data_IF_502197067718
#
_entry.id   IF_502197067718
#
_cell.length_a   1.000
_cell.length_b   1.000
_cell.length_c   1.000
_cell.angle_alpha   90.00
_cell.angle_beta   90.00
_cell.angle_gamma   90.00
#
_symmetry.space_group_name_H-M   'P 1'
#
loop_
_entity.id
_entity.type
_entity.pdbx_description
1 polymer ?
#
# COMPACT_ATOMS: atom_id res chain seq x y z
N UNK A 1 77.84 9.89 -21.46
CA UNK A 1 76.38 10.81 -20.85
C UNK A 1 75.31 10.04 -21.84
N UNK A 2 74.64 8.69 -21.19
CA UNK A 2 73.92 8.22 -21.72
C UNK A 2 73.15 7.29 -20.85
N UNK A 3 72.76 7.19 -19.86
CA UNK A 3 71.92 6.23 -19.02
C UNK A 3 70.80 6.93 -17.92
N UNK A 4 70.00 8.59 -18.61
CA UNK A 4 69.17 8.47 -17.96
C UNK A 4 67.78 8.49 -18.18
N UNK A 5 67.43 8.19 -19.34
CA UNK A 5 66.38 8.25 -19.96
C UNK A 5 65.25 7.00 -19.93
N UNK A 6 65.86 5.87 -19.53
CA UNK A 6 65.00 4.86 -18.94
C UNK A 6 64.19 4.51 -17.98
N UNK A 7 64.29 5.65 -16.98
CA UNK A 7 63.63 5.38 -15.57
C UNK A 7 62.17 6.14 -15.23
N UNK A 8 61.94 7.02 -16.12
CA UNK A 8 60.71 7.30 -16.22
C UNK A 8 59.26 6.76 -17.02
N UNK A 9 59.21 5.52 -17.80
CA UNK A 9 58.04 5.30 -18.44
C UNK A 9 58.05 3.74 -17.32
N UNK A 10 58.03 3.64 -16.65
CA UNK A 10 57.31 2.89 -15.65
C UNK A 10 56.52 2.74 -14.39
N UNK A 11 56.04 3.92 -13.92
CA UNK A 11 54.97 4.24 -12.77
C UNK A 11 54.29 4.98 -13.30
N UNK A 12 53.19 4.81 -14.04
CA UNK A 12 52.19 4.99 -13.94
C UNK A 12 50.91 4.01 -13.37
N UNK A 13 51.57 3.88 -12.37
CA UNK A 13 50.58 2.64 -11.44
C UNK A 13 48.96 3.40 -10.92
N UNK A 14 48.30 2.15 -12.10
CA UNK A 14 46.65 2.72 -12.55
C UNK A 14 45.98 3.10 -11.28
N UNK A 15 45.76 4.57 -11.60
CA UNK A 15 45.00 5.18 -10.52
C UNK A 15 44.03 4.18 -9.95
N UNK A 16 43.82 4.14 -8.72
CA UNK A 16 42.75 3.40 -7.87
C UNK A 16 41.45 4.01 -8.33
N UNK A 17 41.10 2.94 -8.78
CA UNK A 17 39.42 3.32 -9.41
C UNK A 17 38.49 2.92 -7.96
N UNK A 18 37.74 3.60 -7.83
CA UNK A 18 36.43 3.66 -7.13
C UNK A 18 35.84 2.33 -6.46
N UNK A 19 36.20 0.79 -7.88
CA UNK A 19 36.15 -0.29 -7.36
C UNK A 19 37.50 -0.95 -6.86
N UNK A 20 38.33 -0.47 -6.34
CA UNK A 20 39.35 -1.16 -5.92
C UNK A 20 39.32 -0.24 -4.22
N UNK A 21 38.27 -0.01 -4.34
CA UNK A 21 38.23 0.49 -2.48
C UNK A 21 37.54 -0.59 -1.50
N UNK A 22 38.40 -0.86 -0.53
CA UNK A 22 37.94 -1.92 0.99
C UNK A 22 36.68 -2.08 1.00
N UNK A 23 35.83 -2.89 1.26
CA UNK A 23 34.73 -3.37 1.33
C UNK A 23 34.16 -2.53 2.47
N UNK A 24 35.10 -2.30 3.58
CA UNK A 24 35.01 -1.70 4.55
C UNK A 24 34.87 -0.43 4.63
N UNK A 25 35.39 0.71 4.00
CA UNK A 25 35.43 1.73 3.50
C UNK A 25 33.65 2.09 2.61
N UNK A 26 34.05 1.03 2.02
CA UNK A 26 32.00 1.39 0.84
C UNK A 26 30.90 1.09 2.01
N UNK A 27 31.37 0.41 3.44
CA UNK A 27 30.35 -0.22 4.47
C UNK A 27 29.84 1.33 5.19
N UNK A 28 31.31 1.88 5.57
CA UNK A 28 31.43 3.16 6.53
C UNK A 28 30.52 4.21 5.49
N UNK A 29 30.93 4.48 4.12
CA UNK A 29 30.49 5.27 3.55
C UNK A 29 28.72 5.58 3.30
N UNK A 30 28.28 4.35 3.03
CA UNK A 30 27.07 4.17 2.87
C UNK A 30 26.18 4.05 4.21
N UNK A 31 27.02 3.41 5.07
CA UNK A 31 25.61 3.59 6.40
C UNK A 31 25.64 5.31 6.97
N UNK A 32 26.45 6.23 6.36
CA UNK A 32 26.15 7.22 6.81
C UNK A 32 25.69 8.46 5.70
N UNK A 33 24.90 7.47 4.45
CA UNK A 33 24.27 8.16 3.46
C UNK A 33 22.66 7.75 3.92
N UNK A 34 22.15 8.94 3.63
CA UNK A 34 20.64 8.97 3.75
C UNK A 34 19.74 7.86 3.02
N UNK A 35 18.78 7.40 2.59
CA UNK A 35 17.80 6.46 1.91
C UNK A 35 18.07 7.00 0.13
N UNK A 36 18.04 8.25 -0.40
CA UNK A 36 18.10 8.74 -1.50
C UNK A 36 19.29 8.80 -1.99
N UNK A 37 20.31 8.97 -0.90
CA UNK A 37 22.15 8.97 -1.25
C UNK A 37 22.43 7.79 -1.82
N UNK A 38 22.17 6.92 -1.05
CA UNK A 38 22.06 5.30 -0.95
C UNK A 38 21.78 5.05 -2.89
N UNK A 39 20.77 5.05 -2.82
CA UNK A 39 19.97 4.68 -4.10
C UNK A 39 20.88 5.31 -5.50
N UNK A 40 21.12 6.74 -5.43
CA UNK A 40 22.19 7.35 -6.24
C UNK A 40 23.32 6.87 -6.36
N UNK A 41 24.21 6.32 -5.04
CA UNK A 41 25.45 5.82 -4.95
C UNK A 41 25.20 4.31 -5.89
N UNK A 42 24.02 3.86 -5.69
CA UNK A 42 23.76 2.47 -6.57
C UNK A 42 23.99 2.35 -7.59
N UNK A 43 23.60 3.05 -8.05
CA UNK A 43 23.82 3.74 -9.26
C UNK A 43 24.92 3.96 -10.20
N UNK A 44 26.24 4.42 -9.41
CA UNK A 44 27.55 4.74 -9.72
C UNK A 44 28.51 3.48 -10.06
N UNK A 45 28.33 2.62 -9.37
CA UNK A 45 29.47 1.44 -9.85
C UNK A 45 28.97 0.15 -9.07
N UNK A 46 29.49 -0.86 -9.75
CA UNK A 46 29.20 -2.37 -9.13
C UNK A 46 29.21 -2.32 -7.71
N UNK A 47 30.73 -2.08 -7.65
CA UNK A 47 30.81 -2.42 -5.88
C UNK A 47 30.12 -1.57 -4.78
N UNK A 48 29.41 -0.76 -5.00
CA UNK A 48 28.79 0.17 -4.35
C UNK A 48 27.49 -0.39 -4.20
N UNK A 49 27.00 -1.06 -5.49
CA UNK A 49 25.79 -1.49 -6.06
C UNK A 49 25.48 -2.72 -4.89
N UNK A 50 26.61 -3.62 -4.69
CA UNK A 50 26.52 -5.04 -4.19
C UNK A 50 26.86 -5.08 -2.59
N UNK A 51 27.49 -3.84 -2.30
CA UNK A 51 27.14 -3.28 -0.81
C UNK A 51 25.78 -2.85 -0.45
N UNK A 52 25.02 -2.01 -1.72
CA UNK A 52 24.19 -1.12 -0.68
C UNK A 52 22.96 -2.58 -0.87
N UNK A 53 22.71 -3.34 -1.97
CA UNK A 53 22.06 -4.21 -1.90
C UNK A 53 21.69 -5.46 -0.87
N UNK A 54 23.03 -5.38 -0.21
CA UNK A 54 22.77 -6.44 0.84
C UNK A 54 22.40 -6.12 2.59
N UNK A 55 22.27 -4.22 2.54
CA UNK A 55 21.89 -3.43 3.37
C UNK A 55 20.40 -3.08 3.42
N UNK A 56 19.76 -3.36 4.48
CA UNK A 56 18.27 -2.86 4.69
C UNK A 56 18.44 -1.11 4.45
N UNK A 57 17.60 -0.66 3.08
CA UNK A 57 17.92 0.87 2.79
C UNK A 57 17.14 1.39 4.48
N UNK A 58 16.14 0.22 5.32
CA UNK A 58 15.52 1.11 6.54
C UNK A 58 14.49 1.53 5.71
N UNK A 59 13.52 2.10 4.35
CA UNK A 59 12.75 2.60 4.16
C UNK A 59 11.49 1.94 4.59
N UNK A 60 10.60 2.70 5.47
CA UNK A 60 9.72 1.92 5.67
C UNK A 60 8.46 2.67 5.76
N UNK A 61 8.39 3.25 4.46
CA UNK A 61 6.96 4.06 3.74
C UNK A 61 7.59 4.01 2.55
N UNK A 62 6.59 3.36 1.36
CA UNK A 62 6.96 3.61 -0.39
C UNK A 62 5.58 3.41 -1.44
N UNK A 63 5.60 4.05 -1.85
CA UNK A 63 4.44 4.76 -2.27
C UNK A 63 4.97 5.02 -4.27
N UNK A 64 4.11 4.27 -5.77
CA UNK A 64 4.45 4.80 -6.35
C UNK A 64 2.90 5.27 -6.64
N UNK A 65 2.72 6.67 -7.51
CA UNK A 65 1.55 7.25 -8.26
C UNK A 65 2.01 7.39 -9.66
N UNK A 66 1.45 6.99 -10.52
CA UNK A 66 1.61 6.68 -12.20
C UNK A 66 0.30 7.39 -12.83
N UNK A 67 0.87 8.45 -13.26
CA UNK A 67 -0.29 9.49 -14.16
C UNK A 67 -0.20 8.88 -15.84
N UNK A 68 -0.60 10.21 -16.45
CA UNK A 68 -0.46 10.29 -18.21
C UNK A 68 0.37 11.11 -18.43
N UNK A 69 1.15 11.97 -17.01
CA UNK A 69 2.33 12.63 -17.73
C UNK A 69 3.87 12.67 -16.90
N UNK A 70 3.20 12.69 -15.66
CA UNK A 70 4.15 11.99 -14.84
C UNK A 70 3.73 10.88 -13.84
N UNK A 71 4.65 10.59 -13.11
CA UNK A 71 5.20 9.26 -11.70
C UNK A 71 5.69 10.31 -10.77
N UNK A 72 5.34 9.90 -9.56
CA UNK A 72 5.66 10.19 -8.24
C UNK A 72 6.03 9.08 -7.47
N UNK A 73 7.35 8.98 -7.20
CA UNK A 73 7.78 7.47 -6.10
C UNK A 73 8.13 8.78 -5.16
N UNK A 74 7.76 8.07 -3.95
CA UNK A 74 7.92 8.50 -2.51
C UNK A 74 8.26 7.53 -1.37
N UNK A 75 9.26 7.60 -1.24
CA UNK A 75 10.07 6.85 0.23
C UNK A 75 10.54 7.89 1.19
N UNK A 76 9.70 7.20 2.66
CA UNK A 76 9.61 8.25 3.53
C UNK A 76 9.22 9.37 3.26
N UNK A 77 10.29 10.43 3.71
CA UNK A 77 10.16 11.96 3.76
C UNK A 77 10.70 12.46 2.26
N UNK A 78 11.07 11.93 1.52
CA UNK A 78 11.50 12.10 0.18
C UNK A 78 10.50 11.63 -0.73
N UNK A 79 10.81 13.04 -1.76
CA UNK A 79 9.38 12.09 -3.17
C UNK A 79 10.57 12.67 -3.90
N UNK A 80 10.59 11.84 -5.23
CA UNK A 80 10.76 11.91 -6.63
C UNK A 80 9.46 12.11 -7.48
N UNK A 81 9.67 13.28 -8.36
CA UNK A 81 8.83 13.77 -9.51
C UNK A 81 10.17 13.43 -10.86
N UNK A 82 8.81 12.35 -11.49
CA UNK A 82 9.46 12.00 -13.03
C UNK A 82 8.39 12.34 -13.87
N UNK A 83 8.62 13.00 -14.75
CA UNK A 83 8.19 13.96 -15.64
C UNK A 83 8.59 14.15 -17.45
N UNK A 84 7.37 13.49 -18.42
CA UNK A 84 8.18 13.60 -20.07
C UNK A 84 8.65 14.60 -19.76
N UNK A 85 9.27 15.22 -20.82
CA UNK A 85 9.68 16.58 -21.57
C UNK A 85 10.62 15.79 -22.77
N UNK A 86 10.00 16.50 -23.91
CA UNK A 86 10.37 16.32 -25.65
C UNK A 86 10.94 14.71 -25.79
N UNK A 87 10.24 13.92 -25.16
CA UNK A 87 10.81 12.35 -25.60
C UNK A 87 11.69 11.95 -24.45
N UNK A 88 12.65 12.59 -23.39
CA UNK A 88 12.94 12.26 -21.98
C UNK A 88 12.28 12.25 -21.12
N UNK A 89 12.98 12.22 -20.15
CA UNK A 89 12.40 12.05 -18.29
C UNK A 89 12.80 13.14 -17.79
N UNK A 90 12.84 14.13 -17.33
CA UNK A 90 12.99 15.38 -16.18
C UNK A 90 12.85 14.41 -15.30
N UNK A 91 13.81 14.36 -14.64
CA UNK A 91 13.71 13.69 -12.85
C UNK A 91 14.09 14.67 -11.99
N UNK A 92 13.44 14.93 -10.67
CA UNK A 92 13.66 15.87 -9.77
C UNK A 92 13.15 15.28 -8.15
N UNK A 93 13.94 15.89 -7.39
CA UNK A 93 13.98 15.34 -6.12
C UNK A 93 14.74 16.92 -5.31
N UNK A 94 13.70 17.27 -4.49
CA UNK A 94 14.18 18.57 -3.65
C UNK A 94 14.58 19.30 -4.84
N UNK A 95 15.66 19.95 -4.35
CA UNK A 95 16.64 20.99 -5.36
C UNK A 95 17.40 20.45 -6.57
N UNK A 96 17.41 18.84 -6.81
CA UNK A 96 18.24 18.55 -7.50
C UNK A 96 17.38 18.10 -8.51
N UNK A 97 17.81 18.29 -10.03
CA UNK A 97 16.71 17.81 -11.11
C UNK A 97 17.82 17.20 -12.29
N UNK A 98 17.15 16.22 -12.99
CA UNK A 98 18.46 15.97 -14.33
C UNK A 98 17.14 15.14 -15.25
N UNK A 99 17.97 15.72 -16.31
CA UNK A 99 17.39 14.77 -17.61
C UNK A 99 17.71 13.32 -17.96
N UNK A 100 17.17 12.62 -18.34
CA UNK A 100 17.05 11.13 -18.50
C UNK A 100 16.60 10.86 -19.80
N UNK A 101 17.84 10.63 -20.74
CA UNK A 101 17.36 10.56 -22.24
C UNK A 101 16.58 9.36 -22.84
N UNK A 102 15.67 9.63 -23.59
CA UNK A 102 15.11 8.20 -23.78
C UNK A 102 14.45 7.45 -23.30
N UNK A 103 13.91 7.97 -21.80
CA UNK A 103 13.20 7.21 -21.07
C UNK A 103 12.18 7.40 -20.62
N UNK A 104 10.84 7.63 -20.59
CA UNK A 104 9.56 7.85 -19.98
C UNK A 104 9.43 7.70 -18.61
N UNK A 105 8.30 8.94 -17.63
CA UNK A 105 8.40 9.20 -16.28
C UNK A 105 8.16 7.48 -15.77
N UNK A 106 7.00 7.01 -16.75
CA UNK A 106 6.47 5.61 -15.83
C UNK A 106 7.26 4.68 -16.10
N UNK A 107 8.05 4.21 -16.82
CA UNK A 107 9.58 2.99 -16.73
C UNK A 107 10.36 3.51 -15.78
N UNK A 108 10.93 4.77 -15.92
CA UNK A 108 11.88 5.14 -14.99
C UNK A 108 11.33 4.85 -13.62
N UNK A 109 10.29 5.41 -12.99
CA UNK A 109 9.75 5.40 -11.67
C UNK A 109 9.80 4.02 -11.08
N UNK A 110 9.06 3.38 -12.28
CA UNK A 110 8.64 2.10 -11.77
C UNK A 110 9.82 1.08 -11.90
N UNK A 111 11.05 0.93 -12.44
CA UNK A 111 12.33 0.50 -12.72
C UNK A 111 13.35 1.28 -11.19
N UNK A 112 12.79 2.20 -10.57
CA UNK A 112 12.85 2.89 -9.46
C UNK A 112 12.19 2.14 -8.03
N UNK A 113 11.52 2.08 -8.24
CA UNK A 113 10.53 1.60 -6.81
C UNK A 113 10.79 -0.41 -7.29
N UNK A 114 10.94 -0.42 -8.11
CA UNK A 114 11.55 -2.32 -8.43
C UNK A 114 12.86 -2.71 -7.42
N UNK A 115 13.98 -1.64 -7.90
CA UNK A 115 14.81 -1.83 -7.65
C UNK A 115 15.29 -1.79 -6.37
N UNK A 116 14.54 -0.71 -5.35
CA UNK A 116 13.73 -0.90 -4.29
C UNK A 116 13.39 -1.81 -3.50
N UNK A 117 12.81 -2.43 -4.15
CA UNK A 117 11.85 -3.63 -3.62
C UNK A 117 12.88 -4.72 -3.61
N UNK A 118 13.66 -5.07 -4.63
CA UNK A 118 14.18 -5.81 -5.15
C UNK A 118 15.17 -6.82 -3.70
N UNK A 119 15.03 -6.03 -2.78
CA UNK A 119 15.63 -6.36 -1.79
C UNK A 119 14.97 -7.40 -0.59
N UNK A 120 15.39 -8.36 -0.69
CA UNK A 120 14.28 -9.47 0.37
C UNK A 120 14.38 -9.10 1.84
N UNK A 121 15.35 -8.33 2.78
CA UNK A 121 15.16 -7.70 3.64
C UNK A 121 14.58 -6.56 4.17
N UNK A 122 13.35 -5.81 2.48
CA UNK A 122 12.38 -5.14 3.17
C UNK A 122 11.38 -5.26 3.33
N UNK A 123 11.54 -4.40 5.09
CA UNK A 123 10.13 -4.70 5.54
C UNK A 123 9.40 -2.99 5.46
N UNK A 124 8.10 -3.27 5.12
CA UNK A 124 7.44 -2.07 4.70
C UNK A 124 6.49 -1.67 5.94
N UNK A 125 6.29 -0.61 6.91
CA UNK A 125 5.20 0.01 7.60
C UNK A 125 4.32 0.33 6.42
N UNK A 126 4.13 1.12 5.18
CA UNK A 126 3.60 1.49 4.30
C UNK A 126 4.00 1.19 2.71
N UNK A 127 3.09 0.51 2.07
CA UNK A 127 3.06 0.58 0.60
C UNK A 127 1.83 0.67 -0.40
N UNK A 128 1.91 1.64 -1.28
CA UNK A 128 0.93 2.28 -1.87
C UNK A 128 1.49 2.17 -3.27
N UNK A 129 -0.31 2.00 -4.07
CA UNK A 129 -0.09 2.08 -5.66
C UNK A 129 -1.36 2.93 -5.76
N UNK A 130 -1.08 3.77 -7.13
CA UNK A 130 -1.74 4.44 -7.54
C UNK A 130 -1.90 4.80 -9.06
N UNK A 131 -2.72 4.30 -10.08
CA UNK A 131 -2.81 4.52 -11.28
C UNK A 131 -3.77 5.53 -11.95
N UNK A 132 -3.73 6.68 -12.18
CA UNK A 132 -4.63 7.33 -12.36
C UNK A 132 -4.61 8.36 -13.99
N UNK A 133 -5.45 8.57 -14.39
CA UNK A 133 -5.87 8.68 -15.43
C UNK A 133 -6.13 7.34 -16.20
N UNK A 134 -6.58 7.42 -17.74
CA UNK A 134 -6.52 6.68 -18.21
C UNK A 134 -5.01 5.90 -18.37
N UNK A 135 -4.58 5.19 -17.46
CA UNK A 135 -3.02 4.58 -17.85
C UNK A 135 -3.55 2.60 -17.19
N UNK A 136 -4.37 2.55 -18.21
CA UNK A 136 -4.75 0.82 -17.63
C UNK A 136 -4.29 0.18 -18.18
N UNK A 137 -3.03 0.17 -19.15
CA UNK A 137 -1.62 -0.35 -19.90
C UNK A 137 -1.07 -0.48 -19.23
N UNK A 138 -0.92 0.21 -17.74
CA UNK A 138 0.28 0.38 -16.63
C UNK A 138 -0.14 -1.10 -15.32
N UNK A 139 -0.96 -1.51 -15.23
CA UNK A 139 -1.46 -2.40 -14.49
C UNK A 139 -0.58 -3.84 -14.55
N UNK A 140 -0.97 -4.51 -15.88
CA UNK A 140 0.24 -5.11 -16.00
C UNK A 140 1.79 -5.28 -15.94
N UNK A 141 2.34 -4.00 -15.73
CA UNK A 141 3.79 -4.12 -15.81
C UNK A 141 4.11 -3.56 -14.07
N UNK A 142 3.22 -3.20 -13.47
CA UNK A 142 2.92 -3.32 -11.89
C UNK A 142 2.36 -4.55 -11.25
N UNK A 143 1.98 -5.11 -11.93
CA UNK A 143 1.55 -6.87 -11.47
C UNK A 143 2.80 -7.82 -11.68
N UNK A 144 3.69 -7.12 -12.80
CA UNK A 144 5.11 -8.19 -13.77
C UNK A 144 6.43 -7.92 -12.24
N UNK A 145 6.33 -6.69 -12.50
CA UNK A 145 7.40 -5.87 -11.65
C UNK A 145 7.40 -6.63 -9.94
N UNK A 146 6.23 -6.63 -8.81
CA UNK A 146 5.72 -7.27 -7.75
C UNK A 146 5.66 -8.55 -7.68
N UNK A 147 5.30 -9.96 -9.03
CA UNK A 147 5.64 -11.24 -9.27
C UNK A 147 7.13 -11.36 -9.46
N UNK A 148 8.22 -10.13 -10.07
CA UNK A 148 9.35 -10.35 -10.55
C UNK A 148 10.17 -10.52 -9.03
N UNK A 149 10.10 -10.02 -8.35
CA UNK A 149 10.42 -10.36 -6.68
C UNK A 149 11.19 -11.58 -6.41
N UNK A 150 10.26 -12.58 -6.71
CA UNK A 150 10.35 -14.14 -6.58
C UNK A 150 10.21 -14.50 -4.76
N UNK A 151 10.03 -13.26 -4.15
CA UNK A 151 9.49 -13.77 -2.43
C UNK A 151 7.94 -12.60 -2.37
N UNK A 152 7.77 -13.03 -1.12
CA UNK A 152 6.43 -12.34 -0.66
C UNK A 152 7.09 -11.19 0.21
N UNK A 153 6.41 -9.80 -0.87
CA UNK A 153 6.56 -8.58 0.27
C UNK A 153 6.17 -8.54 1.71
N UNK A 154 6.82 -8.50 2.51
CA UNK A 154 6.60 -7.98 4.31
C UNK A 154 6.14 -6.29 4.19
N UNK A 155 4.52 -6.14 4.20
CA UNK A 155 3.89 -5.16 4.49
C UNK A 155 3.15 -5.08 5.92
N UNK A 156 2.82 -3.71 6.67
CA UNK A 156 1.78 -3.89 7.09
C UNK A 156 0.99 -2.49 6.71
N UNK A 157 0.93 -1.80 5.84
CA UNK A 157 -0.37 -1.23 5.44
C UNK A 157 -0.28 -0.87 4.10
N UNK A 158 -1.18 -1.70 3.41
CA UNK A 158 -1.20 -2.11 1.66
C UNK A 158 -2.54 -0.96 1.11
N UNK A 159 -1.84 -0.37 0.20
CA UNK A 159 -2.66 0.57 -0.14
C UNK A 159 -2.94 0.94 -1.58
N UNK A 160 -4.47 0.46 -2.72
CA UNK A 160 -4.02 0.28 -4.35
C UNK A 160 -5.19 0.80 -4.73
N UNK A 161 -4.99 2.03 -5.29
CA UNK A 161 -6.42 2.69 -6.01
C UNK A 161 -6.57 2.71 -7.70
N UNK A 162 -7.37 2.91 -8.10
CA UNK A 162 -7.84 2.38 -9.48
C UNK A 162 -7.35 1.55 -10.21
N UNK A 163 -7.63 0.73 -9.42
CA UNK A 163 -7.03 -0.54 -9.58
C UNK A 163 -8.60 -1.54 -10.10
N UNK A 164 -8.36 -2.61 -11.05
CA UNK A 164 -9.46 -3.41 -11.21
C UNK A 164 -9.54 -4.60 -9.74
N UNK A 165 -10.40 -5.17 -9.87
CA UNK A 165 -10.06 -5.86 -8.36
C UNK A 165 -9.63 -7.35 -8.64
N UNK A 166 -9.77 -8.17 -9.97
CA UNK A 166 -8.37 -8.71 -10.21
C UNK A 166 -6.62 -8.67 -9.98
N UNK A 167 -6.36 -7.52 -9.84
CA UNK A 167 -5.08 -6.90 -9.81
C UNK A 167 -4.73 -6.65 -8.26
N UNK A 168 -5.76 -6.50 -7.30
CA UNK A 168 -5.87 -6.50 -5.92
C UNK A 168 -5.73 -7.71 -5.64
N UNK A 169 -6.19 -8.48 -6.44
CA UNK A 169 -6.61 -10.03 -5.36
C UNK A 169 -5.21 -10.45 -6.02
N UNK A 170 -4.46 -10.45 -6.96
CA UNK A 170 -3.28 -10.96 -7.89
C UNK A 170 -1.83 -10.22 -7.08
N UNK A 171 -2.15 -8.63 -6.48
CA UNK A 171 -0.82 -8.16 -5.62
C UNK A 171 -1.11 -8.53 -4.04
N UNK A 172 -2.02 -8.98 -3.50
CA UNK A 172 -2.16 -9.85 -2.58
C UNK A 172 -1.62 -10.88 -2.39
N UNK A 173 -1.49 -11.22 -3.45
CA UNK A 173 -0.89 -13.20 -3.61
C UNK A 173 0.69 -12.59 -3.66
N UNK A 174 1.25 -11.64 -3.95
CA UNK A 174 2.35 -11.17 -3.72
C UNK A 174 3.17 -10.62 -2.20
N UNK A 175 1.82 -10.60 -1.29
CA UNK A 175 2.46 -10.06 -0.05
C UNK A 175 2.29 -10.83 1.20
N UNK A 176 3.11 -11.10 2.57
CA UNK A 176 3.51 -11.62 3.32
C UNK A 176 1.99 -11.60 4.27
N UNK A 177 0.92 -12.81 4.48
CA UNK A 177 -0.13 -12.58 5.24
C UNK A 177 -0.08 -12.43 6.49
N UNK A 178 1.25 -12.96 7.05
CA UNK A 178 1.46 -12.19 8.50
C UNK A 178 2.04 -10.90 8.92
N UNK A 179 2.37 -10.55 8.21
CA UNK A 179 2.26 -9.30 8.44
C UNK A 179 1.43 -7.39 8.33
N UNK A 180 0.39 -8.09 7.49
CA UNK A 180 -0.73 -7.40 6.78
C UNK A 180 -1.27 -6.95 7.75
N UNK A 181 -1.43 -5.62 8.42
CA UNK A 181 -2.16 -5.47 9.80
C UNK A 181 -3.57 -4.14 8.69
N UNK A 182 -3.44 -3.34 7.97
CA UNK A 182 -4.32 -2.48 7.25
C UNK A 182 -4.29 -2.85 5.99
N UNK A 183 -5.82 -2.78 5.02
CA UNK A 183 -6.10 -2.81 4.07
C UNK A 183 -6.63 -1.97 3.40
N UNK A 184 -6.26 -1.03 2.16
CA UNK A 184 -7.39 -0.10 1.79
C UNK A 184 -6.99 -0.19 -0.19
N UNK A 185 -8.21 -0.43 -0.21
CA UNK A 185 -8.25 -0.08 -1.69
C UNK A 185 -9.30 0.17 -2.75
N UNK A 186 -9.61 1.04 -3.49
CA UNK A 186 -10.15 1.91 -4.56
C UNK A 186 -9.71 0.87 -6.07
N UNK A 187 -11.48 1.07 -6.57
CA UNK A 187 -12.07 0.35 -7.80
C UNK A 187 -13.07 0.81 -8.38
N UNK A 188 -12.92 1.60 -10.07
CA UNK A 188 -13.28 2.28 -10.38
C UNK A 188 -14.17 1.12 -11.34
N UNK A 189 -14.41 -0.35 -11.45
CA UNK A 189 -15.24 -1.22 -11.84
C UNK A 189 -15.95 -2.07 -11.07
N UNK A 190 -17.02 -2.37 -11.89
CA UNK A 190 -18.12 -3.24 -10.94
C UNK A 190 -17.44 -4.95 -11.45
N UNK A 191 -17.24 -5.89 -10.18
CA UNK A 191 -16.64 -7.41 -10.18
C UNK A 191 -17.65 -7.94 -9.76
N UNK A 192 -18.01 -8.87 -10.32
CA UNK A 192 -19.41 -9.93 -9.50
C UNK A 192 -18.67 -11.02 -8.92
N UNK A 193 -17.60 -11.03 -9.16
CA UNK A 193 -16.71 -12.79 -9.09
C UNK A 193 -15.53 -12.13 -8.38
N UNK A 194 -14.47 -11.75 -8.60
CA UNK A 194 -13.77 -11.88 -7.50
C UNK A 194 -13.79 -11.30 -6.30
N UNK A 195 -14.61 -10.73 -5.34
CA UNK A 195 -15.31 -10.58 -4.63
C UNK A 195 -15.37 -11.33 -3.60
N UNK A 196 -15.73 -12.83 -4.49
CA UNK A 196 -15.86 -14.13 -3.79
C UNK A 196 -14.27 -14.40 -3.56
N UNK A 197 -13.54 -14.59 -4.82
CA UNK A 197 -12.35 -14.97 -4.34
C UNK A 197 -10.96 -14.47 -3.16
N UNK A 198 -10.98 -13.00 -3.34
CA UNK A 198 -10.85 -12.00 -2.53
C UNK A 198 -10.80 -12.64 -1.45
N UNK A 199 -12.18 -12.76 -0.64
CA UNK A 199 -12.55 -12.73 1.22
C UNK A 199 -11.80 -13.74 1.53
N UNK A 200 -11.82 -15.13 0.20
CA UNK A 200 -10.90 -16.59 0.97
C UNK A 200 -8.88 -16.02 1.11
N UNK A 201 -8.72 -14.83 0.88
CA UNK A 201 -7.32 -15.37 0.86
C UNK A 201 -6.71 -15.05 2.19
N UNK A 202 -5.33 -15.44 2.63
CA UNK A 202 -5.30 -15.51 4.13
C UNK A 202 -4.65 -13.65 4.32
N UNK A 203 -4.37 -12.93 3.52
CA UNK A 203 -3.79 -11.64 3.75
C UNK A 203 -5.04 -10.59 4.05
N UNK A 204 -6.64 -11.22 3.79
CA UNK A 204 -7.75 -10.76 4.25
C UNK A 204 -8.09 -11.36 5.38
N UNK A 205 -8.26 -12.53 5.96
CA UNK A 205 -8.09 -13.02 7.04
C UNK A 205 -7.42 -12.59 8.24
N UNK A 206 -6.30 -12.46 7.91
CA UNK A 206 -5.48 -12.00 8.89
C UNK A 206 -5.70 -10.74 9.18
N UNK A 207 -5.76 -9.56 8.22
CA UNK A 207 -5.95 -8.21 8.21
C UNK A 207 -6.77 -7.64 9.60
N UNK A 208 -6.70 -6.36 10.11
CA UNK A 208 -7.10 -5.91 11.13
C UNK A 208 -8.23 -5.03 10.74
N UNK A 209 -8.09 -4.44 9.76
CA UNK A 209 -8.17 -3.24 9.20
C UNK A 209 -8.63 -3.43 7.30
N UNK A 210 -9.52 -2.77 7.09
CA UNK A 210 -10.12 -2.58 6.05
C UNK A 210 -10.86 -1.25 5.44
N UNK A 211 -10.79 -0.48 4.40
CA UNK A 211 -11.05 -0.05 3.78
C UNK A 211 -11.62 0.29 2.38
N UNK A 212 -12.43 0.09 1.60
CA UNK A 212 -12.93 0.19 0.45
C UNK A 212 -13.87 1.16 0.27
N UNK A 213 -13.25 2.14 -0.81
CA UNK A 213 -13.88 2.99 -0.92
C UNK A 213 -13.73 2.78 -3.15
N UNK A 214 -15.03 3.50 -4.05
CA UNK A 214 -14.90 3.58 -4.86
C UNK A 214 -16.30 3.69 -5.48
N UNK A 215 -16.91 4.11 -6.84
CA UNK A 215 -17.73 4.45 -7.35
C UNK A 215 -18.88 3.31 -7.39
N UNK A 216 -18.52 2.09 -7.42
CA UNK A 216 -19.37 0.88 -7.45
C UNK A 216 -19.43 0.08 -6.01
N UNK A 217 -20.77 -0.62 -6.19
CA UNK A 217 -20.97 -1.79 -4.75
C UNK A 217 -20.79 -3.08 -5.45
N UNK A 218 -19.65 -3.12 -4.45
CA UNK A 218 -19.73 -4.92 -4.66
C UNK A 218 -20.32 -5.78 -4.06
N UNK A 219 -20.63 -6.89 -4.42
CA UNK A 219 -21.49 -8.31 -3.98
C UNK A 219 -20.48 -8.96 -2.58
N UNK A 220 -19.95 -8.15 -1.73
CA UNK A 220 -19.60 -8.84 -0.51
C UNK A 220 -20.83 -8.75 0.45
N UNK A 221 -20.51 -9.72 1.46
CA UNK A 221 -21.88 -10.32 2.31
C UNK A 221 -21.47 -9.27 3.51
N UNK A 222 -22.08 -8.73 4.33
CA UNK A 222 -21.79 -8.10 5.66
C UNK A 222 -21.01 -9.55 6.61
N UNK A 223 -21.17 -10.35 6.72
CA UNK A 223 -20.26 -11.41 7.32
C UNK A 223 -18.65 -11.05 6.95
N UNK A 224 -18.86 -10.87 5.82
CA UNK A 224 -16.92 -11.32 5.17
C UNK A 224 -16.21 -9.81 5.84
N UNK A 225 -16.93 -9.15 6.42
CA UNK A 225 -16.21 -8.02 7.51
C UNK A 225 -16.71 -7.79 8.99
N UNK A 226 -16.87 -8.70 9.61
CA UNK A 226 -17.12 -9.09 10.89
C UNK A 226 -15.97 -9.21 11.83
N UNK A 227 -14.93 -10.00 11.26
CA UNK A 227 -13.92 -10.13 11.60
C UNK A 227 -12.70 -9.56 11.91
N UNK A 228 -12.95 -8.53 11.22
CA UNK A 228 -12.19 -7.03 11.22
C UNK A 228 -11.95 -6.15 12.62
N UNK A 229 -11.26 -5.67 12.77
CA UNK A 229 -11.42 -4.84 14.15
C UNK A 229 -11.76 -3.48 14.03
N UNK A 230 -11.21 -3.19 12.63
CA UNK A 230 -12.09 -2.07 12.31
C UNK A 230 -12.43 -1.87 10.55
N UNK A 231 -13.13 -1.22 10.01
CA UNK A 231 -13.63 -1.26 8.70
C UNK A 231 -15.00 -0.36 7.92
N UNK A 232 -14.18 -0.10 7.00
CA UNK A 232 -15.08 0.80 6.24
C UNK A 232 -15.53 0.42 4.75
N UNK A 233 -16.91 0.19 4.80
CA UNK A 233 -17.09 -0.16 3.36
C UNK A 233 -18.62 0.42 2.74
N UNK A 234 -18.64 0.14 1.27
CA UNK A 234 -19.65 0.59 0.95
C UNK A 234 -20.56 -0.59 0.37
N UNK A 235 -21.57 -1.09 0.74
CA UNK A 235 -22.76 -2.25 0.41
C UNK A 235 -23.78 -1.46 -0.87
N UNK A 236 -23.97 -2.83 -1.51
CA UNK A 236 -25.55 -2.37 -2.73
C UNK A 236 -26.73 -2.34 -1.97
N UNK A 237 -26.90 -3.13 -0.76
CA UNK A 237 -27.81 -3.12 -0.11
C UNK A 237 -27.69 -3.59 1.13
N UNK A 238 -28.45 -3.30 2.21
CA UNK A 238 -28.10 -3.34 3.87
C UNK A 238 -29.41 -3.70 4.00
N UNK A 239 -30.16 -4.99 4.34
CA UNK A 239 -31.41 -6.06 4.95
C UNK A 239 -31.46 -5.83 6.33
N UNK A 240 -33.13 -5.97 6.99
CA UNK A 240 -33.17 -6.29 8.47
C UNK A 240 -31.81 -7.47 8.52
N UNK A 241 -31.73 -8.73 7.75
CA UNK A 241 -31.41 -10.10 7.68
C UNK A 241 -29.48 -9.47 8.72
N UNK A 242 -29.21 -8.60 7.25
CA UNK A 242 -28.09 -8.13 7.84
C UNK A 242 -27.62 -7.13 8.93
N UNK A 243 -28.51 -6.26 9.42
CA UNK A 243 -28.51 -5.85 10.80
C UNK A 243 -28.60 -7.13 11.92
N UNK A 244 -29.32 -8.05 11.32
CA UNK A 244 -29.57 -8.88 12.66
C UNK A 244 -27.91 -9.89 12.91
N UNK A 245 -27.55 -10.45 11.45
CA UNK A 245 -26.09 -10.74 11.60
C UNK A 245 -24.69 -10.04 12.45
N UNK A 246 -25.03 -8.71 12.28
CA UNK A 246 -24.09 -7.53 13.00
C UNK A 246 -24.39 -7.80 14.37
N UNK A 247 -25.76 -7.43 14.71
CA UNK A 247 -26.28 -7.58 16.03
C UNK A 247 -25.53 -8.67 16.96
N UNK A 248 -26.34 -10.20 16.22
CA UNK A 248 -25.37 -11.68 16.63
C UNK A 248 -23.98 -11.49 17.19
N UNK A 249 -23.30 -10.99 16.27
CA UNK A 249 -22.04 -10.89 16.22
C UNK A 249 -21.57 -9.84 17.29
N UNK A 250 -22.15 -8.80 17.69
CA UNK A 250 -21.70 -7.64 18.59
C UNK A 250 -22.31 -8.16 19.70
N UNK A 251 -23.44 -9.30 20.04
CA UNK A 251 -23.45 -10.25 21.35
C UNK A 251 -22.89 -11.03 22.17
N UNK A 252 -21.80 -11.21 20.79
CA UNK A 252 -20.88 -12.41 21.76
C UNK A 252 -19.10 -11.73 21.55
N UNK A 253 -18.70 -12.13 22.15
CA UNK A 253 -16.91 -11.74 22.09
C UNK A 253 -16.59 -11.90 20.76
N UNK A 254 -15.96 -10.16 20.74
CA UNK A 254 -15.64 -10.03 19.18
C UNK A 254 -14.23 -9.24 19.50
N UNK A 255 -13.65 -8.79 17.94
CA UNK A 255 -12.71 -7.77 18.36
C UNK A 255 -12.75 -6.64 17.54
N UNK A 256 -14.43 -6.46 17.36
CA UNK A 256 -15.06 -5.33 16.49
C UNK A 256 -14.71 -3.58 17.58
N UNK A 257 -13.45 -3.03 16.95
CA UNK A 257 -13.99 -1.65 17.64
C UNK A 257 -14.18 -0.63 17.19
N UNK A 258 -14.37 -0.59 15.26
CA UNK A 258 -15.30 0.35 14.89
C UNK A 258 -15.45 -0.10 13.88
N UNK A 259 -16.73 -0.40 13.24
CA UNK A 259 -17.53 -0.74 11.57
C UNK A 259 -18.50 0.56 10.89
N UNK A 260 -18.00 0.66 9.99
CA UNK A 260 -19.31 1.90 9.24
C UNK A 260 -19.37 0.60 7.60
N UNK A 261 -20.58 1.11 7.53
CA UNK A 261 -21.46 0.37 6.04
C UNK A 261 -21.92 1.87 5.52
N UNK A 262 -21.92 2.04 4.54
CA UNK A 262 -22.23 2.85 3.75
C UNK A 262 -23.01 2.13 2.72
N UNK A 263 -24.66 2.70 2.80
CA UNK A 263 -25.32 2.23 2.04
C UNK A 263 -26.55 2.62 1.88
N UNK A 264 -27.49 2.48 0.73
CA UNK A 264 -29.03 3.19 0.82
C UNK A 264 -29.96 2.42 1.85
N UNK A 265 -30.53 2.51 2.92
CA UNK A 265 -31.90 2.25 4.15
C UNK A 265 -32.80 2.30 2.99
N UNK A 266 -33.71 1.12 3.16
CA UNK A 266 -35.09 1.70 2.70
C UNK A 266 -35.92 1.54 4.10
N UNK A 267 -35.47 0.92 4.83
CA UNK A 267 -36.56 1.38 6.01
C UNK A 267 -35.43 1.34 7.57
N UNK A 268 -34.89 3.01 7.60
CA UNK A 268 -33.78 2.85 8.66
C UNK A 268 -34.63 2.30 10.18
N UNK A 269 -35.41 2.34 10.44
CA UNK A 269 -36.64 2.20 11.67
C UNK A 269 -36.60 0.98 11.77
N UNK A 270 -36.94 -0.21 10.65
CA UNK A 270 -36.80 -1.18 11.10
C UNK A 270 -35.61 -2.07 11.32
N UNK A 271 -34.19 -1.19 10.75
CA UNK A 271 -32.96 -1.42 11.34
C UNK A 271 -32.58 -1.20 12.93
N UNK A 272 -33.06 0.22 13.38
CA UNK A 272 -32.91 0.13 14.69
C UNK A 272 -33.63 -1.08 15.76
N UNK A 273 -34.93 -1.40 15.16
CA UNK A 273 -35.47 -2.27 15.55
C UNK A 273 -34.58 -3.80 16.01
N UNK A 274 -33.87 -3.78 14.83
CA UNK A 274 -33.15 -5.16 15.87
C UNK A 274 -32.10 -4.41 16.75
N UNK A 275 -31.41 -3.76 16.75
CA UNK A 275 -30.87 -3.43 18.37
C UNK A 275 -31.66 -2.83 19.17
N UNK A 276 -33.09 -2.90 19.44
CA UNK A 276 -33.80 -1.63 19.77
C UNK A 276 -35.20 -2.17 19.70
N UNK A 277 -35.93 -3.19 20.06
CA UNK A 277 -36.98 -3.65 19.85
C UNK A 277 -38.39 -3.13 19.71
N UNK A 278 -38.32 -1.90 20.72
CA UNK A 278 -39.76 -0.76 21.05
C UNK A 278 -39.04 0.75 20.47
N UNK A 279 -38.16 0.79 19.69
CA UNK A 279 -37.98 2.15 18.98
C UNK A 279 -38.93 2.61 17.98
N UNK A 280 -39.18 3.73 18.79
CA UNK A 280 -39.90 4.63 17.91
C UNK A 280 -39.66 6.04 17.55
N UNK A 281 -38.13 6.38 17.59
CA UNK A 281 -38.02 7.55 17.27
C UNK A 281 -37.48 7.68 15.45
N UNK A 282 -36.84 8.75 15.43
CA UNK A 282 -36.53 9.05 14.06
C UNK A 282 -35.70 8.38 13.29
N UNK A 283 -36.16 8.33 11.68
CA UNK A 283 -35.37 7.65 10.98
C UNK A 283 -33.83 7.23 11.23
N UNK A 284 -33.23 8.41 11.72
CA UNK A 284 -31.65 8.43 12.49
C UNK A 284 -31.69 8.71 13.53
N UNK A 285 -29.98 7.98 14.41
CA UNK A 285 -29.98 8.04 15.91
C UNK A 285 -28.97 7.31 15.97
N UNK A 286 -28.92 7.58 17.67
CA UNK A 286 -27.68 6.48 18.13
C UNK A 286 -28.49 5.40 19.20
N UNK A 287 -28.21 4.63 19.38
CA UNK A 287 -28.78 3.06 19.91
C UNK A 287 -27.08 2.91 20.83
N UNK A 288 -27.89 2.45 22.05
CA UNK A 288 -26.79 2.05 22.67
C UNK A 288 -26.86 0.60 22.99
N UNK A 289 -26.00 -0.49 22.75
CA UNK A 289 -26.16 -1.69 21.80
C UNK A 289 -25.16 -2.22 23.82
N UNK A 290 -25.68 -2.98 24.45
CA UNK A 290 -25.01 -3.75 25.64
C UNK A 290 -25.06 -5.14 25.60
N UNK A 291 -23.87 -5.05 25.70
CA UNK A 291 -23.60 -6.71 24.71
C UNK A 291 -22.68 -7.18 25.83
N UNK A 292 -22.33 -9.03 25.53
CA UNK A 292 -21.00 -9.31 26.33
C UNK A 292 -19.58 -8.96 25.79
N UNK A 293 -19.76 -8.80 24.90
CA UNK A 293 -18.11 -8.14 24.00
C UNK A 293 -18.18 -6.63 24.26
N UNK A 294 -19.08 -5.97 25.10
CA UNK A 294 -18.56 -4.53 25.39
C UNK A 294 -19.73 -3.67 24.76
N UNK A 295 -19.64 -2.34 25.90
CA UNK A 295 -20.94 -1.57 25.06
C UNK A 295 -20.52 -0.61 23.74
N UNK A 296 -21.40 -0.78 22.52
CA UNK A 296 -21.17 -0.58 21.56
C UNK A 296 -22.37 0.96 20.77
N UNK A 297 -22.24 1.32 20.74
CA UNK A 297 -23.40 2.80 19.86
C UNK A 297 -23.42 2.08 18.60
N UNK A 298 -24.73 2.15 17.60
CA UNK A 298 -25.09 1.80 16.75
C UNK A 298 -26.03 2.93 15.81
N UNK A 299 -25.04 3.89 15.43
CA UNK A 299 -25.48 4.96 14.50
C UNK A 299 -25.79 5.07 13.07
N UNK A 300 -27.61 5.21 13.12
CA UNK A 300 -28.06 4.68 11.75
C UNK A 300 -28.87 5.74 11.36
N UNK A 301 -28.51 6.15 9.89
CA UNK A 301 -29.49 6.73 8.80
C UNK A 301 -30.19 5.85 8.04
N UNK A 302 -30.45 6.70 7.07
CA UNK A 302 -30.82 6.59 5.64
C UNK A 302 -29.57 5.83 4.59
N UNK A 303 -28.46 6.72 4.96
CA UNK A 303 -27.59 5.64 4.08
C UNK A 303 -26.36 5.53 4.68
N UNK A 304 -26.35 4.63 6.06
CA UNK A 304 -25.64 4.35 6.78
C UNK A 304 -25.91 3.62 8.16
N UNK A 305 -24.68 2.89 8.65
CA UNK A 305 -25.18 1.84 10.14
C UNK A 305 -23.71 1.99 10.12
N UNK A 306 -23.40 2.82 11.38
CA UNK A 306 -22.00 2.74 12.20
C UNK A 306 -21.74 2.02 13.57
N UNK A 307 -21.33 1.26 13.56
CA UNK A 307 -20.73 0.51 14.84
C UNK A 307 -19.59 1.22 15.87
N UNK A 308 -19.99 1.46 16.31
CA UNK A 308 -18.70 2.12 17.78
C UNK A 308 -18.29 1.90 18.65
N UNK A 309 -17.48 0.30 19.44
CA UNK A 309 -17.13 0.44 20.33
C UNK A 309 -17.27 1.58 21.77
N UNK A 310 -17.42 2.00 22.93
CA UNK A 310 -17.47 2.43 23.81
C UNK A 310 -16.17 1.97 24.39
N UNK A 311 -15.03 2.81 24.78
CA UNK A 311 -14.52 2.86 25.75
C UNK A 311 -14.96 2.27 27.44
N UNK A 312 -14.70 1.19 27.96
CA UNK A 312 -14.96 1.27 29.65
C UNK A 312 -13.87 2.49 30.44
N UNK A 313 -14.77 3.70 29.94
CA UNK A 313 -13.98 5.18 31.16
C UNK A 313 -14.58 4.55 32.63
N UNK A 314 -13.68 4.16 32.85
CA UNK A 314 -13.64 3.88 34.83
C UNK A 314 -13.51 5.51 34.89
#
# INVERSE_FOLDING_TARGET
>A
MAEIHENERQKDRSKPSLSDMPIEIIEDIISDLAAIDRIAVQKVSRGFRDVINREDFGVKRLSLEVSTKSSILSFDDTEVEYKNVHGDCLVKSGNREKIVNGSDHSTLSMNDIHNLLKNPKVQLDYFGLVIAGDQTCRFENVLEMLQSLNFKLCVKNFSVARFPLKYVISFFKCLAAEQIENITFYSDEYDEENPKELVKLEQWKKAKFIEIYGGYTFPFKVEDFLHFTTFWVRLGHFTTEDAAKVRDVLMKPNNINYGYFDFSIYDPIAIARIFEPNYNGPSYGALRVHSTGGIFSAVFSKNQLKIKRKSNVN
#
